data_IF_863016628274
#
_entry.id   IF_863016628274
#
_cell.length_a   1.000
_cell.length_b   1.000
_cell.length_c   1.000
_cell.angle_alpha   90.00
_cell.angle_beta   90.00
_cell.angle_gamma   90.00
#
_symmetry.space_group_name_H-M   'P 1'
#
loop_
_entity.id
_entity.type
_entity.pdbx_description
1 polymer ?
#
# COMPACT_ATOMS: atom_id res chain seq x y z
N UNK A 1 24.04 -45.52 -25.25
CA UNK A 1 24.41 -44.56 -26.29
C UNK A 1 25.79 -44.42 -26.72
N UNK A 2 26.48 -44.94 -27.70
CA UNK A 2 27.95 -44.30 -27.66
C UNK A 2 28.61 -42.97 -28.51
N UNK A 3 29.53 -42.45 -28.12
CA UNK A 3 30.18 -41.51 -28.59
C UNK A 3 30.70 -41.96 -30.10
N UNK A 4 30.33 -41.07 -31.43
CA UNK A 4 30.54 -40.97 -32.78
C UNK A 4 31.97 -41.25 -33.14
N UNK A 5 32.72 -40.31 -32.35
CA UNK A 5 34.51 -40.35 -32.46
C UNK A 5 35.18 -41.31 -31.69
N UNK A 6 35.13 -41.26 -30.31
CA UNK A 6 35.96 -42.04 -29.43
C UNK A 6 35.46 -43.73 -29.39
N UNK A 7 33.89 -43.76 -29.91
CA UNK A 7 33.30 -45.48 -29.54
C UNK A 7 32.73 -45.53 -27.86
N UNK A 8 33.40 -45.00 -26.80
CA UNK A 8 32.76 -44.59 -25.92
C UNK A 8 31.30 -44.64 -24.94
N UNK A 9 31.12 -45.50 -24.29
CA UNK A 9 29.75 -45.66 -23.92
C UNK A 9 29.57 -44.25 -23.00
N UNK A 10 28.80 -43.87 -23.26
CA UNK A 10 27.80 -42.88 -22.66
C UNK A 10 26.69 -43.04 -21.55
N UNK A 11 26.79 -42.23 -20.52
CA UNK A 11 25.19 -42.10 -19.75
C UNK A 11 24.38 -41.42 -20.34
N UNK A 12 22.97 -41.72 -20.31
CA UNK A 12 22.13 -40.89 -20.67
C UNK A 12 21.47 -39.92 -19.59
N UNK A 13 21.86 -38.34 -19.81
CA UNK A 13 21.54 -37.46 -18.68
C UNK A 13 20.05 -37.61 -18.22
N UNK A 14 20.02 -37.67 -16.81
CA UNK A 14 18.91 -37.75 -15.99
C UNK A 14 18.23 -36.42 -15.86
N UNK A 15 18.66 -35.17 -15.96
CA UNK A 15 17.81 -33.73 -16.18
C UNK A 15 17.06 -33.91 -18.00
N UNK A 16 16.22 -33.71 -17.32
CA UNK A 16 14.88 -34.08 -18.84
C UNK A 16 15.58 -32.61 -19.74
N UNK A 17 15.80 -31.16 -19.06
CA UNK A 17 16.14 -29.98 -19.95
C UNK A 17 17.72 -30.33 -20.48
N UNK A 18 18.79 -31.79 -20.43
CA UNK A 18 19.92 -32.20 -21.08
C UNK A 18 19.84 -32.36 -22.50
N UNK A 19 19.71 -31.57 -23.81
CA UNK A 19 19.14 -31.93 -25.00
C UNK A 19 20.79 -32.31 -25.35
N UNK A 20 21.78 -31.96 -24.84
CA UNK A 20 23.25 -32.79 -25.38
C UNK A 20 23.81 -33.48 -24.46
N UNK A 21 25.07 -34.16 -25.00
CA UNK A 21 25.79 -35.29 -24.03
C UNK A 21 27.16 -35.05 -24.33
N UNK A 22 28.02 -34.12 -23.44
CA UNK A 22 29.48 -34.20 -23.76
C UNK A 22 29.96 -35.84 -23.55
N UNK A 23 31.06 -36.26 -23.98
CA UNK A 23 31.69 -37.15 -24.13
C UNK A 23 32.42 -37.13 -22.84
N UNK A 24 33.07 -37.48 -21.76
CA UNK A 24 34.08 -37.44 -21.24
C UNK A 24 35.39 -37.76 -21.58
N UNK A 25 35.31 -38.25 -22.40
CA UNK A 25 37.05 -38.44 -23.33
C UNK A 25 37.43 -37.55 -24.11
N UNK A 26 36.49 -37.91 -25.06
CA UNK A 26 37.21 -36.71 -25.91
C UNK A 26 36.55 -35.12 -26.21
N UNK A 27 35.66 -35.27 -24.84
CA UNK A 27 35.35 -33.87 -25.04
C UNK A 27 33.93 -33.89 -26.19
N UNK A 28 33.44 -34.37 -27.28
CA UNK A 28 32.83 -34.23 -27.81
C UNK A 28 31.13 -33.82 -27.88
N UNK A 29 30.57 -33.02 -27.90
CA UNK A 29 29.35 -32.69 -27.87
C UNK A 29 28.68 -33.45 -28.81
N UNK A 30 26.99 -34.39 -28.32
CA UNK A 30 26.55 -34.56 -29.45
C UNK A 30 24.78 -34.35 -28.79
N UNK A 31 23.85 -34.45 -29.84
CA UNK A 31 22.63 -34.38 -29.20
C UNK A 31 22.45 -35.79 -28.65
N UNK A 32 21.70 -35.91 -27.70
CA UNK A 32 20.60 -36.92 -26.69
C UNK A 32 19.92 -37.50 -27.95
N UNK A 33 20.31 -38.95 -27.83
CA UNK A 33 19.13 -40.08 -28.38
C UNK A 33 17.47 -40.08 -28.58
N UNK A 34 17.18 -38.98 -27.35
CA UNK A 34 15.71 -38.93 -27.05
C UNK A 34 15.67 -37.18 -26.91
N UNK A 35 16.55 -36.25 -27.42
CA UNK A 35 16.70 -34.90 -27.64
C UNK A 35 14.98 -34.44 -28.08
N UNK A 36 14.54 -35.03 -29.49
CA UNK A 36 13.05 -34.45 -29.96
C UNK A 36 11.80 -34.58 -29.07
N UNK A 37 11.90 -36.25 -28.29
CA UNK A 37 10.65 -36.80 -27.25
C UNK A 37 11.35 -35.59 -25.92
N UNK A 38 12.21 -35.36 -25.45
CA UNK A 38 12.18 -34.25 -24.29
C UNK A 38 12.12 -32.75 -25.11
N UNK A 39 12.11 -32.35 -26.19
CA UNK A 39 11.82 -31.06 -26.87
C UNK A 39 10.31 -31.20 -26.73
N UNK A 40 9.31 -32.09 -26.91
CA UNK A 40 7.99 -32.41 -26.94
C UNK A 40 7.53 -31.88 -25.34
N UNK A 41 8.05 -33.06 -24.70
CA UNK A 41 7.60 -32.72 -23.22
C UNK A 41 7.79 -32.03 -22.85
N UNK A 42 8.84 -31.00 -23.14
CA UNK A 42 9.49 -29.63 -22.34
C UNK A 42 8.12 -28.36 -23.02
N UNK A 43 7.66 -28.89 -23.64
CA UNK A 43 6.55 -27.70 -24.49
C UNK A 43 5.06 -27.76 -24.12
N UNK A 44 5.01 -29.30 -23.96
CA UNK A 44 3.85 -29.58 -23.19
C UNK A 44 3.52 -29.02 -22.04
N UNK A 45 4.50 -29.60 -20.94
CA UNK A 45 4.54 -28.56 -19.90
C UNK A 45 4.64 -27.64 -20.07
N UNK A 46 5.51 -26.43 -21.23
CA UNK A 46 5.09 -25.31 -20.80
C UNK A 46 3.54 -24.82 -21.41
N UNK A 47 3.14 -25.58 -22.32
CA UNK A 47 1.50 -25.34 -22.51
C UNK A 47 0.95 -25.44 -20.99
N UNK A 48 0.38 -26.39 -20.93
CA UNK A 48 0.33 -26.88 -19.20
C UNK A 48 0.19 -25.85 -18.63
N UNK A 49 1.31 -25.33 -18.25
CA UNK A 49 1.82 -24.40 -16.97
C UNK A 49 0.84 -22.88 -17.72
N UNK A 50 0.76 -22.68 -19.26
CA UNK A 50 -0.06 -21.42 -19.21
C UNK A 50 -1.15 -21.50 -19.27
N UNK A 51 -2.22 -22.65 -19.62
CA UNK A 51 -3.35 -23.46 -19.44
C UNK A 51 -3.45 -23.26 -18.11
N UNK A 52 -2.88 -23.73 -17.35
CA UNK A 52 -3.16 -23.34 -15.57
C UNK A 52 -3.23 -22.19 -14.95
N UNK A 53 -2.08 -21.18 -15.65
CA UNK A 53 -2.02 -19.78 -15.39
C UNK A 53 -3.15 -18.83 -16.19
N UNK A 54 -3.65 -19.23 -17.00
CA UNK A 54 -4.56 -18.39 -17.75
C UNK A 54 -6.31 -19.13 -17.16
N UNK A 55 -6.42 -20.29 -16.58
CA UNK A 55 -7.63 -21.00 -15.90
C UNK A 55 -7.21 -20.36 -14.67
N UNK A 56 -6.51 -20.21 -13.57
CA UNK A 56 -6.23 -19.43 -12.38
C UNK A 56 -6.58 -17.55 -12.80
N UNK A 57 -5.80 -16.91 -13.32
CA UNK A 57 -6.02 -16.01 -14.23
C UNK A 57 -8.00 -15.26 -14.18
N UNK A 58 -8.96 -16.19 -15.14
CA UNK A 58 -10.25 -16.21 -15.28
C UNK A 58 -10.99 -16.45 -14.33
N UNK A 59 -10.76 -17.71 -13.06
CA UNK A 59 -10.96 -17.68 -11.93
C UNK A 59 -11.20 -16.15 -10.81
N UNK A 60 -10.25 -15.98 -10.78
CA UNK A 60 -9.76 -15.05 -10.49
C UNK A 60 -11.04 -13.26 -10.46
N UNK A 61 -11.12 -13.35 -11.96
CA UNK A 61 -11.89 -12.23 -12.54
C UNK A 61 -13.24 -12.89 -12.22
N UNK A 62 -13.54 -14.21 -12.36
CA UNK A 62 -14.85 -14.04 -11.99
C UNK A 62 -15.36 -14.52 -10.37
N UNK A 63 -14.11 -14.54 -9.44
CA UNK A 63 -14.24 -14.22 -8.26
C UNK A 63 -15.02 -12.72 -7.85
N UNK A 64 -13.90 -11.93 -8.41
CA UNK A 64 -14.03 -10.08 -8.16
C UNK A 64 -15.15 -9.82 -9.12
N UNK A 65 -15.36 -10.05 -10.29
CA UNK A 65 -16.90 -10.03 -10.31
C UNK A 65 -18.08 -10.29 -10.32
N UNK A 66 -18.09 -11.79 -9.39
CA UNK A 66 -19.10 -11.94 -8.18
C UNK A 66 -19.21 -11.00 -7.09
N UNK A 67 -18.31 -10.33 -6.38
CA UNK A 67 -17.95 -9.93 -5.63
C UNK A 67 -18.54 -8.35 -5.73
N UNK A 68 -18.22 -7.60 -7.16
CA UNK A 68 -18.98 -6.42 -7.38
C UNK A 68 -20.09 -6.94 -7.77
N UNK A 69 -20.78 -7.69 -8.07
CA UNK A 69 -22.10 -7.93 -8.55
C UNK A 69 -22.96 -7.86 -7.25
N UNK A 70 -22.49 -8.05 -6.27
CA UNK A 70 -22.69 -8.46 -4.68
C UNK A 70 -23.27 -7.37 -3.79
N UNK A 71 -22.03 -6.47 -4.32
CA UNK A 71 -21.94 -5.28 -3.83
C UNK A 71 -22.94 -4.03 -4.26
N UNK A 72 -23.12 -3.98 -5.61
CA UNK A 72 -24.24 -3.28 -6.53
C UNK A 72 -25.68 -3.65 -6.12
N UNK A 73 -26.23 -5.36 -5.73
CA UNK A 73 -27.39 -5.82 -4.99
C UNK A 73 -27.32 -4.82 -3.69
N UNK A 74 -26.49 -5.19 -2.93
CA UNK A 74 -26.14 -4.21 -1.79
C UNK A 74 -26.69 -2.61 -1.52
N UNK A 75 -25.85 -2.01 -2.91
CA UNK A 75 -25.80 -0.71 -3.11
C UNK A 75 -27.81 -0.24 -3.19
N UNK A 76 -28.45 -1.43 -4.34
CA UNK A 76 -29.59 -1.12 -4.81
C UNK A 76 -30.55 -1.65 -3.83
N UNK A 77 -30.60 -2.47 -2.80
CA UNK A 77 -31.58 -2.57 -1.83
C UNK A 77 -31.60 -1.53 -0.79
N UNK A 78 -30.20 -0.98 0.07
CA UNK A 78 -30.25 0.10 0.67
C UNK A 78 -30.79 1.32 -0.09
N UNK A 79 -31.15 1.82 -1.16
CA UNK A 79 -31.23 2.46 -2.11
C UNK A 79 -33.02 2.03 -1.89
N UNK A 80 -33.84 1.42 -2.45
CA UNK A 80 -35.05 1.13 -2.21
C UNK A 80 -35.71 1.21 -1.21
N UNK A 81 -34.90 0.41 -0.19
CA UNK A 81 -35.12 0.85 1.97
C UNK A 81 -35.35 2.34 1.97
N UNK A 82 -34.16 3.48 1.63
CA UNK A 82 -34.05 4.67 2.01
C UNK A 82 -35.31 5.05 1.25
N UNK A 83 -36.23 4.96 0.05
CA UNK A 83 -37.10 5.30 -0.63
C UNK A 83 -38.51 5.02 -0.07
N UNK A 84 -38.18 4.14 0.51
CA UNK A 84 -39.74 3.70 1.45
C UNK A 84 -39.96 4.37 2.56
N UNK A 85 -38.75 4.92 3.12
CA UNK A 85 -39.08 5.44 4.61
C UNK A 85 -38.92 7.23 4.95
N UNK A 86 -38.38 7.53 3.33
CA UNK A 86 -38.86 8.83 3.14
C UNK A 86 -39.82 9.13 2.91
N UNK A 87 -40.99 9.22 2.87
CA UNK A 87 -42.20 9.32 2.56
C UNK A 87 -43.78 9.58 3.65
N UNK A 88 -42.95 8.79 4.98
CA UNK A 88 -43.71 9.07 6.23
C UNK A 88 -42.80 10.08 7.10
N UNK A 89 -41.73 9.81 7.03
CA UNK A 89 -40.74 10.90 7.97
C UNK A 89 -40.78 12.40 7.77
N UNK A 90 -41.00 12.86 6.51
CA UNK A 90 -40.88 13.95 5.86
C UNK A 90 -41.72 15.26 6.46
N UNK A 91 -43.23 13.86 6.85
CA UNK A 91 -44.31 15.06 7.36
C UNK A 91 -43.91 15.60 9.08
N UNK A 92 -42.78 14.46 9.73
CA UNK A 92 -43.29 14.43 10.94
C UNK A 92 -41.74 15.54 11.89
N UNK A 93 -40.92 15.44 10.77
CA UNK A 93 -39.33 16.54 11.13
C UNK A 93 -39.24 17.99 10.45
N UNK A 94 -40.05 18.34 9.62
CA UNK A 94 -40.50 19.61 9.24
C UNK A 94 -40.75 20.91 10.34
N UNK A 95 -42.07 19.82 11.09
CA UNK A 95 -42.40 20.59 12.28
C UNK A 95 -41.47 20.80 13.60
N UNK A 96 -40.23 19.98 13.67
CA UNK A 96 -39.41 19.78 14.34
C UNK A 96 -37.86 21.04 14.15
N UNK A 97 -37.99 21.08 13.25
CA UNK A 97 -36.54 21.80 12.36
C UNK A 97 -36.29 23.31 12.57
N UNK A 98 -37.38 24.11 12.91
CA UNK A 98 -37.40 25.04 12.81
C UNK A 98 -36.95 26.10 14.04
N UNK A 99 -36.76 25.12 14.67
CA UNK A 99 -36.66 25.76 16.23
C UNK A 99 -35.29 25.12 17.12
N UNK A 100 -34.44 24.19 16.09
CA UNK A 100 -33.50 24.29 16.35
C UNK A 100 -32.18 24.32 15.24
N UNK A 101 -31.46 25.56 14.76
CA UNK A 101 -30.29 25.88 13.75
C UNK A 101 -29.61 27.09 14.90
N UNK A 102 -28.11 27.02 14.36
CA UNK A 102 -27.09 25.95 13.94
C UNK A 102 -25.51 25.54 14.80
N UNK A 103 -24.61 25.18 14.24
CA UNK A 103 -23.54 24.80 14.84
C UNK A 103 -23.31 23.45 15.58
N UNK A 104 -23.34 22.75 14.41
CA UNK A 104 -22.21 21.26 14.41
C UNK A 104 -21.69 21.14 12.76
N UNK A 105 -21.08 21.86 12.55
CA UNK A 105 -20.15 21.15 11.08
C UNK A 105 -18.60 22.12 11.66
N UNK A 106 -17.91 21.03 12.01
CA UNK A 106 -16.30 21.31 11.85
C UNK A 106 -16.21 19.66 12.43
N UNK A 107 -15.33 19.40 11.26
CA UNK A 107 -14.08 18.95 11.60
C UNK A 107 -14.73 17.02 11.45
N UNK A 108 -15.03 16.58 10.23
CA UNK A 108 -14.39 15.07 10.18
C UNK A 108 -14.79 14.96 8.17
N UNK A 109 -13.59 16.12 7.75
CA UNK A 109 -13.44 16.17 6.23
C UNK A 109 -12.77 16.07 5.82
N UNK A 110 -11.39 15.53 6.67
CA UNK A 110 -9.90 14.83 6.64
C UNK A 110 -9.66 13.24 6.15
N UNK A 111 -10.81 12.70 5.96
CA UNK A 111 -10.60 11.16 5.88
C UNK A 111 -10.73 10.55 4.82
N UNK A 112 -11.65 11.13 3.54
CA UNK A 112 -11.90 10.91 2.31
C UNK A 112 -11.35 10.61 1.56
N UNK A 113 -10.22 11.01 1.61
CA UNK A 113 -9.20 10.33 0.07
C UNK A 113 -8.92 8.76 -0.13
N UNK A 114 -8.91 8.15 1.01
CA UNK A 114 -8.12 6.39 1.01
C UNK A 114 -9.09 5.39 0.35
N UNK A 115 -10.25 6.23 -0.26
CA UNK A 115 -11.54 5.18 -0.36
C UNK A 115 -11.68 5.18 -1.64
N UNK A 116 -11.27 6.13 -3.01
CA UNK A 116 -11.64 6.07 -4.01
C UNK A 116 -10.08 5.26 -4.68
N UNK A 117 -10.45 4.43 -5.62
CA UNK A 117 -9.19 3.53 -5.70
C UNK A 117 -7.84 3.70 -6.63
N UNK A 118 -7.88 4.78 -6.61
CA UNK A 118 -6.86 6.16 -7.23
C UNK A 118 -5.41 5.86 -6.84
N UNK A 119 -4.85 4.88 -7.45
CA UNK A 119 -3.47 4.27 -7.60
C UNK A 119 -3.07 3.40 -6.49
N UNK A 120 -2.73 2.12 -7.44
CA UNK A 120 -2.66 1.05 -6.50
C UNK A 120 -1.06 0.71 -5.53
N UNK A 121 -0.10 2.12 -6.18
CA UNK A 121 1.27 2.26 -5.46
C UNK A 121 0.53 2.97 -4.27
N UNK A 122 1.20 3.58 -2.94
CA UNK A 122 1.13 4.20 -2.10
C UNK A 122 2.41 5.04 -2.49
N UNK A 123 2.84 5.00 -3.69
CA UNK A 123 3.69 6.48 -3.88
C UNK A 123 2.39 7.91 -4.81
N UNK A 124 1.56 6.87 -5.21
CA UNK A 124 0.93 7.77 -5.94
C UNK A 124 0.32 8.82 -4.62
N UNK A 125 -0.30 7.95 -4.06
CA UNK A 125 -0.72 8.86 -2.82
C UNK A 125 -0.31 9.90 -2.21
N UNK A 126 1.42 9.58 -2.02
CA UNK A 126 2.52 10.83 -1.09
C UNK A 126 2.40 11.51 -2.48
N UNK A 127 2.22 11.39 -3.35
CA UNK A 127 2.46 12.22 -4.34
C UNK A 127 1.10 13.50 -4.50
N UNK A 128 0.39 12.84 -3.89
CA UNK A 128 -0.89 13.86 -4.09
C UNK A 128 -1.21 14.65 -2.77
N UNK A 129 -0.50 13.96 -1.87
CA UNK A 129 -0.26 14.70 -0.76
C UNK A 129 0.56 15.75 -0.62
N UNK A 130 1.67 15.90 -1.41
CA UNK A 130 2.94 16.08 -1.15
C UNK A 130 2.27 17.64 -2.21
N UNK A 131 1.55 17.15 -3.04
CA UNK A 131 0.81 18.61 -3.61
C UNK A 131 -0.14 19.13 -3.05
N UNK A 132 -0.63 18.81 -2.63
CA UNK A 132 -1.44 19.62 -1.69
C UNK A 132 -0.96 20.52 -0.58
N UNK A 133 -0.01 19.85 0.02
CA UNK A 133 0.99 20.59 1.29
C UNK A 133 2.05 20.96 0.68
N UNK A 134 2.27 21.21 -0.30
CA UNK A 134 2.94 22.09 -1.41
C UNK A 134 2.14 23.97 -1.44
N UNK A 135 0.94 23.45 -1.56
CA UNK A 135 0.32 24.98 -1.52
C UNK A 135 0.21 25.50 0.21
N UNK A 136 0.42 25.01 1.01
CA UNK A 136 0.17 25.33 2.16
C UNK A 136 1.64 25.47 2.90
N UNK A 137 2.48 25.81 1.64
CA UNK A 137 4.05 25.84 1.87
C UNK A 137 5.34 25.22 2.79
N UNK A 138 4.47 23.35 2.91
CA UNK A 138 5.10 22.84 3.43
C UNK A 138 6.68 22.51 2.23
N UNK A 139 7.99 22.49 2.85
CA UNK A 139 8.85 22.35 2.55
C UNK A 139 9.45 20.57 2.73
N UNK A 140 10.10 19.78 1.06
CA UNK A 140 10.57 18.66 1.38
C UNK A 140 11.72 18.23 1.84
N UNK A 141 12.09 17.48 3.33
CA UNK A 141 12.69 17.23 4.00
C UNK A 141 13.93 16.08 3.07
N UNK A 142 12.73 14.59 3.24
CA UNK A 142 12.71 13.87 2.56
C UNK A 142 11.47 13.10 1.61
N UNK A 143 12.35 13.05 0.30
CA UNK A 143 11.29 13.01 -0.72
C UNK A 143 10.42 11.73 -1.12
N UNK A 144 9.53 11.78 -1.94
CA UNK A 144 8.92 10.51 -1.67
C UNK A 144 10.02 8.69 -2.08
N UNK A 145 10.54 8.30 -1.37
CA UNK A 145 10.83 6.82 -1.83
C UNK A 145 10.33 5.89 -1.04
N UNK A 146 10.28 5.24 -2.20
CA UNK A 146 9.43 3.87 -2.32
C UNK A 146 10.64 2.00 -2.14
N UNK A 147 10.43 1.57 -0.95
CA UNK A 147 10.84 0.17 -0.85
C UNK A 147 10.26 -0.99 -0.77
N UNK A 148 10.65 -2.18 -1.67
CA UNK A 148 9.89 -3.04 -0.99
C UNK A 148 10.14 -3.62 0.33
N UNK A 149 9.49 -4.27 1.32
CA UNK A 149 10.57 -4.61 2.61
C UNK A 149 9.41 -5.61 3.11
N UNK A 150 10.29 -6.52 3.84
CA UNK A 150 8.87 -6.96 4.87
C UNK A 150 9.60 -7.10 6.52
N UNK A 151 10.48 -5.58 6.52
CA UNK A 151 10.82 -5.57 8.04
C UNK A 151 10.66 -3.68 8.47
N UNK A 152 11.08 -2.78 8.92
CA UNK A 152 11.26 -1.66 9.67
C UNK A 152 11.93 -0.74 8.93
N UNK A 153 11.36 0.37 8.05
CA UNK A 153 12.26 1.09 7.89
C UNK A 153 12.40 2.56 8.49
N UNK A 154 13.79 2.78 8.75
CA UNK A 154 14.50 4.12 9.55
C UNK A 154 15.35 4.99 8.64
N UNK A 155 14.71 6.47 8.67
CA UNK A 155 15.70 7.38 8.51
C UNK A 155 16.01 8.52 8.98
N UNK A 156 17.00 9.32 9.05
CA UNK A 156 17.49 10.07 9.68
C UNK A 156 17.16 11.52 9.51
N UNK A 157 16.57 12.90 10.05
CA UNK A 157 15.70 13.90 9.64
C UNK A 157 16.40 15.15 10.74
N UNK A 158 17.21 15.55 10.19
CA UNK A 158 17.65 17.17 11.01
C UNK A 158 16.28 18.19 10.81
N UNK A 159 15.87 18.36 12.38
CA UNK A 159 15.01 19.50 12.45
C UNK A 159 15.32 20.52 13.03
N UNK A 160 15.29 22.19 12.66
CA UNK A 160 15.64 23.13 13.47
C UNK A 160 14.46 23.47 14.79
N UNK A 161 14.93 24.41 15.41
CA UNK A 161 14.33 24.59 16.62
C UNK A 161 13.04 25.50 16.25
N UNK A 162 11.80 25.07 16.97
CA UNK A 162 10.48 25.57 16.43
C UNK A 162 10.27 25.24 15.35
N UNK A 163 10.81 24.26 14.52
CA UNK A 163 10.66 23.36 13.07
C UNK A 163 9.28 22.42 13.29
N UNK A 164 8.39 22.46 12.54
CA UNK A 164 7.60 21.64 12.30
C UNK A 164 7.80 20.87 11.27
N UNK A 165 7.65 18.95 11.77
CA UNK A 165 7.65 18.02 10.70
C UNK A 165 6.42 17.25 10.52
N UNK A 166 6.36 17.01 9.47
CA UNK A 166 4.65 15.65 9.15
C UNK A 166 5.46 15.05 8.32
N UNK A 167 5.44 13.45 8.62
CA UNK A 167 5.53 12.28 8.35
C UNK A 167 4.85 11.44 8.19
N UNK A 168 4.48 10.63 6.70
CA UNK A 168 3.52 9.86 5.77
C UNK A 168 4.54 8.80 5.48
N UNK A 169 3.38 7.99 5.68
CA UNK A 169 4.07 6.99 4.82
C UNK A 169 2.75 5.86 3.96
N UNK A 170 2.70 5.19 3.51
CA UNK A 170 1.34 4.71 2.74
C UNK A 170 1.94 3.11 2.31
N UNK A 171 1.05 2.52 2.11
CA UNK A 171 1.45 0.92 2.17
C UNK A 171 0.99 0.73 0.58
N UNK A 172 1.74 -0.13 -0.15
CA UNK A 172 1.06 -0.70 -1.55
C UNK A 172 0.47 -2.07 -0.97
N UNK A 173 0.39 -2.87 -2.45
CA UNK A 173 -0.08 -4.29 -2.07
C UNK A 173 0.66 -5.28 -1.23
N UNK A 174 0.44 -5.41 -0.33
CA UNK A 174 0.74 -6.29 0.91
C UNK A 174 1.01 -5.76 2.18
N UNK A 175 1.04 -4.12 2.56
CA UNK A 175 0.94 -3.31 3.65
C UNK A 175 -0.24 -2.46 3.61
N UNK A 176 -0.81 -3.30 4.50
CA UNK A 176 -2.08 -2.70 5.13
C UNK A 176 -2.28 -1.96 6.70
N UNK A 177 -1.15 -2.00 7.20
CA UNK A 177 -1.04 -1.62 8.56
C UNK A 177 0.65 -1.22 8.87
N UNK A 178 0.89 0.08 8.76
CA UNK A 178 2.00 0.59 9.42
C UNK A 178 1.80 1.71 10.44
N UNK A 179 2.97 1.32 11.11
CA UNK A 179 3.11 2.16 12.38
C UNK A 179 4.44 3.16 11.92
N UNK A 180 4.17 4.59 12.40
CA UNK A 180 4.86 5.62 12.52
C UNK A 180 5.82 5.89 13.81
N UNK A 181 7.09 5.94 14.06
CA UNK A 181 7.63 6.08 15.28
C UNK A 181 8.72 7.19 14.78
N UNK A 182 8.80 8.31 16.24
CA UNK A 182 9.62 9.39 16.22
C UNK A 182 10.77 8.50 17.15
N UNK A 183 11.91 9.10 16.74
CA UNK A 183 12.93 8.85 18.43
C UNK A 183 13.76 9.68 18.37
N UNK A 184 14.08 10.29 19.39
CA UNK A 184 14.81 11.50 19.80
C UNK A 184 16.19 11.15 19.54
N UNK A 185 17.38 11.71 19.93
CA UNK A 185 18.95 10.87 19.26
C UNK A 185 19.33 10.39 21.04
N UNK A 186 18.47 10.29 21.50
CA UNK A 186 18.97 9.20 22.99
C UNK A 186 18.34 8.35 22.62
N UNK A 187 17.92 8.05 21.63
CA UNK A 187 16.70 6.81 21.38
C UNK A 187 15.15 6.82 22.03
N UNK A 188 14.68 7.72 23.00
CA UNK A 188 13.42 7.83 23.50
C UNK A 188 12.69 7.90 22.22
N UNK A 189 11.04 7.41 22.13
CA UNK A 189 10.31 7.51 21.56
C UNK A 189 9.57 9.02 21.74
N UNK A 190 9.26 10.30 21.30
CA UNK A 190 8.48 11.08 21.09
C UNK A 190 7.38 11.20 20.45
N UNK A 191 6.73 10.50 19.68
CA UNK A 191 5.76 10.56 18.55
C UNK A 191 5.98 9.02 18.30
N UNK A 192 4.10 8.61 18.51
CA UNK A 192 3.58 7.55 18.01
C UNK A 192 2.70 7.68 17.15
N UNK A 193 2.19 7.30 15.86
CA UNK A 193 0.93 6.81 15.07
C UNK A 193 0.97 5.84 15.61
N UNK A 194 -0.59 5.17 15.68
CA UNK A 194 -1.46 3.94 15.74
C UNK A 194 -1.37 2.98 14.18
N UNK A 195 -1.57 2.11 13.98
CA UNK A 195 -1.74 1.13 12.92
C UNK A 195 -2.60 1.66 11.82
N UNK A 196 -2.17 1.79 10.58
CA UNK A 196 -2.80 2.04 9.23
C UNK A 196 -2.66 2.33 7.91
N UNK A 197 -3.52 1.88 6.98
CA UNK A 197 -2.86 1.91 5.71
C UNK A 197 -1.76 3.12 5.57
N UNK A 198 -2.41 4.27 5.70
CA UNK A 198 -1.81 5.38 5.95
C UNK A 198 -1.69 6.25 6.84
N UNK A 199 -0.69 5.63 7.39
CA UNK A 199 -0.23 7.19 8.71
C UNK A 199 0.30 8.31 8.46
N UNK A 200 -0.28 8.84 9.08
CA UNK A 200 0.53 10.09 9.39
C UNK A 200 0.52 10.88 10.87
N UNK A 201 2.26 11.63 11.01
CA UNK A 201 2.33 12.27 12.17
C UNK A 201 3.21 13.36 12.22
N UNK A 202 2.73 14.26 12.97
CA UNK A 202 3.07 15.18 13.04
C UNK A 202 4.15 15.99 14.34
N UNK A 203 4.94 16.53 14.17
CA UNK A 203 6.10 16.27 15.61
C UNK A 203 6.47 17.93 15.23
N UNK A 204 6.53 19.11 16.16
CA UNK A 204 6.95 20.17 16.58
C UNK A 204 8.25 20.40 17.34
N UNK A 205 9.41 20.44 16.90
CA UNK A 205 11.17 20.30 17.94
C UNK A 205 10.83 21.56 18.40
N UNK A 206 11.19 21.49 20.02
CA UNK A 206 11.44 22.31 20.77
C UNK A 206 12.67 23.18 20.54
N UNK A 207 13.56 22.09 20.17
CA UNK A 207 14.82 22.65 19.64
C UNK A 207 15.89 22.11 18.61
N UNK A 208 16.87 22.19 18.20
CA UNK A 208 17.60 21.99 17.32
C UNK A 208 18.14 20.02 17.23
N UNK A 209 17.45 19.68 16.37
CA UNK A 209 18.47 17.98 16.77
C UNK A 209 18.37 17.14 15.58
N UNK A 210 18.76 16.16 15.67
CA UNK A 210 18.64 14.83 14.29
C UNK A 210 17.67 13.69 15.19
N UNK A 211 16.39 13.47 14.38
CA UNK A 211 15.32 12.80 14.85
C UNK A 211 15.49 10.94 13.86
N UNK A 212 15.10 10.18 14.77
CA UNK A 212 15.02 8.81 13.62
C UNK A 212 13.10 8.53 13.44
N UNK A 213 12.85 8.93 12.35
CA UNK A 213 11.76 7.78 11.76
C UNK A 213 12.08 7.12 11.64
N UNK A 214 11.26 5.80 12.26
CA UNK A 214 10.94 4.42 11.65
C UNK A 214 9.32 4.51 11.46
N UNK A 215 9.08 3.27 10.03
CA UNK A 215 7.87 2.85 9.91
C UNK A 215 8.16 1.51 10.28
N UNK A 216 6.85 1.09 11.15
CA UNK A 216 7.06 -0.21 11.46
C UNK A 216 5.89 -0.50 10.76
N UNK A 217 5.99 -2.57 10.10
CA UNK A 217 5.30 -3.32 8.80
C UNK A 217 4.75 -3.96 10.36
N UNK A 218 3.41 -3.96 9.97
CA UNK A 218 2.66 -5.07 10.84
C UNK A 218 3.20 -7.10 10.55
N UNK A 219 2.71 -7.30 11.13
CA UNK A 219 3.30 -8.59 10.91
C UNK A 219 2.62 -9.50 9.64
N UNK A 220 3.94 -10.39 9.25
CA UNK A 220 3.98 -10.99 7.65
C UNK A 220 3.64 -10.39 6.59
N UNK A 221 3.14 -9.04 6.46
CA UNK A 221 3.26 -8.08 5.45
C UNK A 221 4.39 -7.81 4.69
N UNK A 222 4.27 -8.11 3.64
CA UNK A 222 5.06 -7.86 2.83
C UNK A 222 4.68 -7.21 1.15
N UNK A 223 5.79 -5.99 0.82
CA UNK A 223 4.69 -4.96 -0.27
C UNK A 223 6.24 -3.87 -0.01
N UNK A 224 5.28 -3.05 -1.11
CA UNK A 224 6.03 -2.11 -1.25
C UNK A 224 5.81 -0.86 -0.54
N UNK A 225 5.98 -0.17 0.37
CA UNK A 225 6.01 1.02 0.89
C UNK A 225 6.80 2.25 0.61
N UNK A 226 5.52 3.15 0.72
CA UNK A 226 6.53 4.39 -0.09
C UNK A 226 6.31 5.22 1.69
N UNK A 227 7.04 6.22 1.80
CA UNK A 227 7.69 6.91 2.76
C UNK A 227 8.02 8.63 2.54
N UNK A 228 7.60 9.87 3.07
CA UNK A 228 8.10 11.13 2.91
C UNK A 228 7.76 11.29 3.87
N UNK A 229 9.11 12.50 4.28
CA UNK A 229 8.46 13.57 5.23
C UNK A 229 8.94 15.05 4.79
N UNK A 230 8.21 15.99 5.25
CA UNK A 230 7.54 17.41 5.15
C UNK A 230 8.17 18.39 5.93
N UNK A 231 8.18 19.35 5.98
CA UNK A 231 8.62 20.87 6.77
C UNK A 231 7.51 21.56 6.64
N UNK A 232 6.79 21.49 8.03
CA UNK A 232 5.16 22.32 7.60
C UNK A 232 5.76 23.87 8.65
N UNK A 233 5.17 24.79 8.31
CA UNK A 233 5.20 25.75 8.74
C UNK A 233 4.04 25.59 10.18
N UNK A 234 4.08 26.06 11.07
CA UNK A 234 3.72 25.65 12.36
C UNK A 234 2.07 25.86 12.46
N UNK A 235 1.49 24.86 13.10
CA UNK A 235 -0.10 25.36 12.82
C UNK A 235 -0.78 26.74 13.64
N UNK A 236 -1.22 27.39 12.86
CA UNK A 236 -2.02 28.85 13.68
C UNK A 236 -2.37 28.04 14.76
N UNK A 237 -1.75 28.99 15.78
CA UNK A 237 -2.77 28.98 17.60
C UNK A 237 -4.07 28.85 17.31
N UNK A 238 -4.59 27.44 18.00
CA UNK A 238 -5.72 27.39 17.88
C UNK A 238 -6.57 29.02 18.22
N UNK A 239 -7.69 29.66 17.44
CA UNK A 239 -8.21 30.65 17.94
C UNK A 239 -9.35 30.26 19.20
N UNK A 240 -8.94 31.33 19.85
CA UNK A 240 -9.42 31.59 21.74
C UNK A 240 -11.15 31.23 21.13
N UNK A 241 -11.63 29.80 21.20
CA UNK A 241 -13.06 29.39 21.31
C UNK A 241 -13.57 30.73 21.89
N UNK A 242 -14.77 31.55 21.70
CA UNK A 242 -15.57 32.35 22.46
C UNK A 242 -16.26 31.67 23.42
N UNK A 243 -15.97 32.55 24.45
CA UNK A 243 -16.15 31.98 26.34
C UNK A 243 -17.70 31.47 25.74
N UNK A 244 -18.23 30.76 25.73
CA UNK A 244 -19.91 30.65 25.52
C UNK A 244 -20.29 31.46 26.67
N UNK A 245 -21.34 32.25 25.82
CA UNK A 245 -22.19 33.08 26.81
C UNK A 245 -22.44 32.12 28.25
N UNK A 246 -22.66 32.62 29.56
CA UNK A 246 -23.56 31.61 30.51
C UNK A 246 -24.69 31.60 30.14
N UNK A 247 -25.35 30.77 29.69
CA UNK A 247 -26.63 30.41 30.29
C UNK A 247 -27.37 30.91 31.62
N UNK A 248 -28.19 32.03 31.65
CA UNK A 248 -28.63 32.57 32.55
C UNK A 248 -29.60 31.71 32.83
N UNK A 249 -29.97 31.16 33.67
CA UNK A 249 -30.99 30.53 34.52
C UNK A 249 -32.59 31.92 34.97
#
# INVERSE_FOLDING_TARGET
MRCRECHATLSTPTAREALTIKCTYCGLEQPAPDAEQRREALFEEQREARLRAEAEQRAKEHASNQEAALLEREAKTKEASSARRGRWMVGLFTLLSALVAPVIIAITVFDAPARLGFGASGKDRLEQIQTQLASVGCKIVHPIDSEYTSSAVSKLVGVGEGECIRAFAAGGDGHRRLAIKLFGPTGTELAHQAETADPQLQYCSATAQTLRFQIDVGAAAKGRLSHMVLQCPAPPPPKPRPRGKPHAH
#
